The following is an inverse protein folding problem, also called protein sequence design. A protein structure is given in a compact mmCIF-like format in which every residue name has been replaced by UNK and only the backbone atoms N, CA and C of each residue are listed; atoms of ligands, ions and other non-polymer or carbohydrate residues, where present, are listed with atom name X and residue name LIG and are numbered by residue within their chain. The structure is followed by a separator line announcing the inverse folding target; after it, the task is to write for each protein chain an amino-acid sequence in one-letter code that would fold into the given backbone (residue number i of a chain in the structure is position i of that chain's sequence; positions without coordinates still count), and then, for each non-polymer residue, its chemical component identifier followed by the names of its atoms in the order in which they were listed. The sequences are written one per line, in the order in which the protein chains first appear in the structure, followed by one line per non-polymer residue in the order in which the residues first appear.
data_IF_025624755887
#
_entry.id   IF_025624755887
#
_cell.length_a   1.000
_cell.length_b   1.000
_cell.length_c   1.000
_cell.angle_alpha   90.00
_cell.angle_beta   90.00
_cell.angle_gamma   90.00
#
_symmetry.space_group_name_H-M   'P 1'
#
loop_
_entity.id
_entity.type
_entity.pdbx_description
1 polymer ?
#
# COMPACT_ATOMS: atom_id res chain seq x y z
N UNK A 1 -22.35 20.50 3.09
CA UNK A 1 -21.85 19.74 4.16
C UNK A 1 -21.63 18.68 2.70
N UNK A 2 -22.30 18.03 1.92
CA UNK A 2 -22.02 17.37 0.96
C UNK A 2 -20.60 17.24 0.01
N UNK A 3 -19.74 18.56 -0.20
CA UNK A 3 -18.83 18.56 -0.33
C UNK A 3 -17.45 18.00 0.73
N UNK A 4 -17.91 18.30 1.93
CA UNK A 4 -17.25 17.71 2.76
C UNK A 4 -17.57 15.96 3.60
N UNK A 5 -18.46 15.84 3.07
CA UNK A 5 -18.74 14.39 3.13
C UNK A 5 -17.88 13.59 1.87
N UNK A 6 -17.81 14.08 0.79
CA UNK A 6 -17.48 13.52 -0.50
C UNK A 6 -15.79 13.66 -0.02
N UNK A 7 -15.02 14.70 0.51
CA UNK A 7 -14.14 14.85 0.49
C UNK A 7 -13.23 13.98 1.56
N UNK A 8 -13.93 13.86 2.78
CA UNK A 8 -14.26 12.85 3.85
C UNK A 8 -13.88 11.45 2.91
N UNK A 9 -14.76 11.16 2.58
CA UNK A 9 -14.87 9.38 1.56
C UNK A 9 -13.36 9.26 0.95
N UNK A 10 -12.87 10.35 0.20
CA UNK A 10 -11.90 10.35 -0.65
C UNK A 10 -10.61 10.08 0.23
N UNK A 11 -10.74 10.57 1.05
CA UNK A 11 -8.57 10.66 2.08
C UNK A 11 -9.56 9.34 2.90
N UNK A 12 -10.46 8.51 3.11
CA UNK A 12 -10.92 7.33 3.58
C UNK A 12 -10.03 6.40 2.54
N UNK A 13 -11.01 6.70 1.78
CA UNK A 13 -10.22 5.55 0.78
C UNK A 13 -9.12 5.22 0.57
N UNK A 14 -7.99 6.36 0.58
CA UNK A 14 -6.56 6.52 0.83
C UNK A 14 -6.06 6.04 2.23
N UNK A 15 -6.85 5.93 3.61
CA UNK A 15 -6.45 5.70 4.54
C UNK A 15 -6.72 4.18 4.61
N UNK A 16 -8.06 3.50 4.05
CA UNK A 16 -8.71 2.07 3.78
C UNK A 16 -7.62 1.76 2.66
N UNK A 17 -6.82 2.12 1.64
CA UNK A 17 -5.65 1.40 1.16
C UNK A 17 -4.22 1.18 2.07
N UNK A 18 -4.13 1.73 2.62
CA UNK A 18 -2.75 1.50 3.62
C UNK A 18 -3.26 0.95 4.43
N UNK A 19 -4.59 0.95 5.51
CA UNK A 19 -5.09 0.32 6.75
C UNK A 19 -5.10 -1.34 6.57
N UNK A 20 -5.16 -1.77 4.65
CA UNK A 20 -6.15 -2.84 4.33
C UNK A 20 -4.76 -3.69 4.50
N UNK A 21 -3.44 -3.18 3.40
CA UNK A 21 -2.48 -3.78 3.36
C UNK A 21 -1.67 -3.83 5.01
N UNK A 22 -1.88 -3.21 5.53
CA UNK A 22 -0.82 -3.30 7.02
C UNK A 22 -1.93 -4.72 7.92
N UNK A 23 -3.42 -4.65 7.84
CA UNK A 23 -4.24 -5.53 8.14
C UNK A 23 -3.83 -7.14 7.55
N UNK A 24 -3.53 -6.61 6.20
CA UNK A 24 -3.20 -8.38 5.69
C UNK A 24 -2.07 -9.00 6.17
N UNK A 25 -0.67 -8.06 6.06
CA UNK A 25 0.40 -8.57 6.54
C UNK A 25 0.35 -8.96 8.26
N UNK A 26 -0.02 -7.74 9.18
CA UNK A 26 -0.49 -8.50 10.40
C UNK A 26 -1.44 -9.51 10.49
N UNK A 27 -2.63 -9.69 9.97
CA UNK A 27 -3.35 -10.93 10.14
C UNK A 27 -2.50 -12.29 9.88
N UNK A 28 -1.99 -12.13 8.38
CA UNK A 28 -1.43 -13.30 8.03
C UNK A 28 -0.13 -14.04 8.78
N UNK A 29 0.50 -12.96 9.07
CA UNK A 29 2.13 -12.99 9.50
C UNK A 29 2.16 -12.92 10.92
N UNK A 30 1.21 -12.09 11.50
CA UNK A 30 1.30 -11.95 13.16
C UNK A 30 2.64 -11.22 13.53
N UNK A 31 2.92 -9.99 12.31
CA UNK A 31 3.42 -9.18 12.47
C UNK A 31 3.46 -7.39 12.20
N UNK A 32 3.89 -6.89 13.44
CA UNK A 32 3.73 -5.29 13.47
C UNK A 32 4.95 -4.60 12.23
N UNK A 33 4.22 -4.81 11.17
CA UNK A 33 5.00 -3.86 10.30
C UNK A 33 5.32 -2.53 10.07
N UNK A 34 6.08 -2.10 11.06
CA UNK A 34 6.49 -0.14 11.65
C UNK A 34 7.09 0.14 10.16
N UNK A 35 6.93 -0.59 9.43
CA UNK A 35 7.86 -0.01 8.28
C UNK A 35 6.97 0.42 7.13
N UNK A 36 5.83 0.21 7.34
CA UNK A 36 4.23 0.02 6.58
C UNK A 36 4.49 1.85 6.21
N UNK A 37 4.83 2.55 6.86
CA UNK A 37 5.11 4.12 6.51
C UNK A 37 5.80 4.45 5.60
N UNK A 38 7.05 3.71 6.05
CA UNK A 38 8.02 4.18 4.93
C UNK A 38 7.86 3.55 3.41
N UNK A 39 6.93 2.86 3.33
CA UNK A 39 6.84 1.92 2.02
C UNK A 39 5.67 2.93 1.42
N UNK A 40 4.98 3.35 2.00
CA UNK A 40 4.07 4.49 1.66
C UNK A 40 4.65 5.59 1.03
N UNK A 41 5.51 6.37 1.73
CA UNK A 41 6.60 7.34 1.94
C UNK A 41 7.40 7.17 0.35
N UNK A 42 7.85 5.69 0.55
CA UNK A 42 8.86 5.31 -0.70
C UNK A 42 7.93 5.29 -2.55
N UNK A 43 6.81 4.70 -2.26
CA UNK A 43 5.67 4.50 -3.15
C UNK A 43 5.71 6.04 -3.77
N UNK A 44 5.05 7.52 -2.80
CA UNK A 44 4.95 8.09 -3.01
C UNK A 44 5.96 9.02 -4.16
N UNK A 45 7.38 8.71 -3.46
CA UNK A 45 8.17 9.55 -4.27
C UNK A 45 8.75 8.64 -5.68
N UNK A 46 9.02 7.41 -5.80
CA UNK A 46 9.17 6.54 -6.69
C UNK A 46 7.83 6.58 -8.01
N UNK A 47 6.75 6.92 -7.52
CA UNK A 47 5.61 7.40 -8.94
C UNK A 47 5.45 8.81 -9.20
N UNK A 48 6.30 9.56 -8.06
CA UNK A 48 5.92 11.19 -8.21
C UNK A 48 7.12 11.28 -9.58
N UNK A 49 8.03 10.67 -9.47
CA UNK A 49 9.04 10.69 -10.09
C UNK A 49 9.17 10.19 -11.28
N UNK A 50 8.66 8.82 -11.33
CA UNK A 50 8.58 8.19 -12.64
C UNK A 50 7.36 8.59 -13.29
N UNK A 51 5.96 9.29 -12.94
CA UNK A 51 5.07 10.50 -13.66
C UNK A 51 5.62 11.47 -13.91
N UNK A 52 6.53 11.82 -13.18
CA UNK A 52 7.30 13.17 -13.88
C UNK A 52 8.20 13.16 -14.98
N UNK A 53 8.62 11.99 -14.76
CA UNK A 53 9.68 11.73 -16.12
C UNK A 53 9.26 11.13 -17.42
N UNK A 54 8.30 10.67 -17.40
CA UNK A 54 7.19 9.94 -18.64
C UNK A 54 6.43 10.79 -19.02
N UNK A 55 5.82 11.64 -17.76
CA UNK A 55 4.77 12.38 -17.82
C UNK A 55 3.43 11.84 -17.85
N UNK A 56 3.28 10.92 -17.71
CA UNK A 56 2.07 10.11 -17.90
C UNK A 56 2.04 9.36 -16.38
N UNK A 57 0.91 9.71 -15.52
CA UNK A 57 0.38 9.47 -14.56
C UNK A 57 0.05 7.50 -14.32
N UNK A 58 -0.21 6.75 -15.28
CA UNK A 58 -0.11 5.14 -15.62
C UNK A 58 1.09 4.77 -15.19
N UNK A 59 2.23 5.32 -15.88
CA UNK A 59 3.84 4.73 -15.15
C UNK A 59 4.08 5.26 -14.16
N UNK A 60 3.46 6.01 -13.90
CA UNK A 60 3.61 6.37 -12.19
C UNK A 60 2.98 5.04 -11.26
N UNK A 61 2.15 4.48 -11.58
CA UNK A 61 0.80 3.53 -10.93
C UNK A 61 1.91 2.40 -11.41
N UNK A 62 2.54 2.10 -12.32
CA UNK A 62 3.03 0.85 -12.73
C UNK A 62 4.28 0.76 -12.12
N UNK A 63 5.36 2.04 -11.92
CA UNK A 63 6.79 1.75 -11.63
C UNK A 63 6.14 1.71 -10.08
N UNK A 64 5.22 2.23 -9.26
CA UNK A 64 5.39 2.08 -7.89
C UNK A 64 5.01 0.66 -7.43
N UNK A 65 4.06 0.20 -8.51
CA UNK A 65 3.61 -1.02 -8.28
C UNK A 65 4.80 -2.18 -7.96
N UNK A 66 5.56 -2.07 -8.85
CA UNK A 66 6.78 -2.75 -9.69
C UNK A 66 7.71 -3.13 -8.54
N UNK A 67 8.06 -1.38 -8.42
CA UNK A 67 9.20 -1.00 -7.29
C UNK A 67 8.72 -2.00 -5.54
N UNK A 68 8.05 -1.31 -5.11
CA UNK A 68 6.93 -1.30 -4.09
C UNK A 68 7.36 -3.04 -3.90
N UNK A 69 6.77 -3.72 -5.04
CA UNK A 69 6.30 -5.56 -4.76
C UNK A 69 7.93 -6.37 -4.89
N UNK A 70 9.02 -5.75 -5.52
CA UNK A 70 10.31 -5.44 -5.43
C UNK A 70 11.34 -5.38 -3.93
N UNK A 71 10.77 -4.30 -3.67
CA UNK A 71 11.32 -4.19 -1.94
C UNK A 71 10.95 -4.91 -1.51
N UNK A 72 9.37 -5.21 -1.71
CA UNK A 72 8.67 -5.98 -0.66
C UNK A 72 9.29 -7.34 -0.83
N UNK A 73 9.31 -7.89 -1.48
CA UNK A 73 9.99 -9.35 -1.92
C UNK A 73 11.15 -9.33 -1.31
N UNK A 74 12.19 -8.28 -1.64
CA UNK A 74 13.90 -7.83 -0.88
C UNK A 74 13.46 -8.00 0.65
N UNK A 75 12.62 -7.26 1.17
CA UNK A 75 12.43 -6.96 2.49
C UNK A 75 12.50 -8.55 3.49
N UNK A 76 11.21 -9.03 3.01
CA UNK A 76 10.77 -10.35 3.52
C UNK A 76 12.22 -11.01 3.19
N UNK A 77 12.47 -12.08 2.38
CA UNK A 77 13.48 -12.61 1.94
C UNK A 77 14.41 -12.47 2.23
N UNK A 78 15.07 -11.66 2.40
CA UNK A 78 16.52 -10.96 3.29
C UNK A 78 16.62 -11.05 4.73
N UNK A 79 15.45 -10.13 5.04
CA UNK A 79 15.39 -9.78 7.15
C UNK A 79 13.98 -10.56 7.24
N UNK A 80 12.97 -10.62 7.35
CA UNK A 80 11.48 -10.64 7.54
C UNK A 80 11.28 -12.45 7.99
N UNK A 81 11.91 -12.95 6.84
CA UNK A 81 11.90 -14.57 6.46
C UNK A 81 12.54 -15.32 7.45
N UNK A 82 13.67 -14.54 8.44
CA UNK A 82 14.61 -15.07 9.04
C UNK A 82 14.08 -14.76 10.70
N UNK A 83 13.00 -13.80 11.09
CA UNK A 83 12.66 -13.65 12.20
C UNK A 83 11.25 -13.93 12.53
N UNK A 84 10.64 -15.10 11.49
CA UNK A 84 9.36 -15.08 11.80
C UNK A 84 8.55 -15.95 13.17
N UNK A 85 9.23 -16.04 14.11
CA UNK A 85 8.90 -16.47 15.50
C UNK A 85 9.65 -15.25 16.27
N UNK A 86 10.17 -14.03 15.83
CA UNK A 86 10.60 -13.77 17.11
C UNK A 86 10.23 -12.12 16.75
N UNK A 87 8.92 -11.63 17.18
CA UNK A 87 8.10 -10.49 17.24
C UNK A 87 8.83 -9.09 17.44
N UNK A 88 9.59 -9.10 18.94
CA UNK A 88 10.30 -7.96 19.37
C UNK A 88 11.19 -7.84 18.37
N UNK A 89 12.27 -8.63 17.91
CA UNK A 89 13.33 -8.23 16.62
C UNK A 89 12.91 -7.80 15.45
N UNK A 90 11.65 -8.65 14.78
CA UNK A 90 10.95 -8.02 13.82
C UNK A 90 10.54 -6.53 13.72
N UNK A 91 9.86 -6.05 15.01
CA UNK A 91 9.33 -4.90 15.39
C UNK A 91 10.54 -4.06 15.49
N UNK A 92 11.58 -4.36 15.84
CA UNK A 92 13.03 -3.23 16.17
C UNK A 92 13.65 -3.37 14.67
N UNK A 93 13.57 -4.37 14.01
CA UNK A 93 14.24 -4.53 12.22
C UNK A 93 13.12 -3.31 11.39
N UNK A 94 11.81 -3.76 11.79
CA UNK A 94 10.70 -2.51 10.91
C UNK A 94 11.10 -1.25 11.44
N UNK A 95 11.54 -0.71 12.52
CA UNK A 95 11.22 0.48 12.60
C UNK A 95 12.89 1.27 12.18
N UNK A 96 13.75 -0.23 12.53
CA UNK A 96 15.68 0.51 11.60
C UNK A 96 15.13 0.89 10.12
N UNK A 97 14.35 -0.10 9.37
CA UNK A 97 13.26 -0.06 8.07
C UNK A 97 13.30 1.48 7.64
N UNK A 98 12.50 1.93 9.17
CA UNK A 98 11.86 3.42 8.88
C UNK A 98 12.98 4.71 8.41
N UNK A 99 13.95 4.36 9.75
CA UNK A 99 15.04 5.20 9.96
C UNK A 99 15.63 5.06 7.83
N UNK A 100 16.12 4.09 7.86
CA UNK A 100 16.79 3.57 6.48
C UNK A 100 16.16 4.18 5.42
N UNK A 101 14.86 3.94 5.18
CA UNK A 101 14.43 4.54 4.02
C UNK A 101 13.93 6.03 4.36
N UNK A 102 13.42 6.69 5.27
CA UNK A 102 13.46 8.19 5.66
C UNK A 102 14.69 8.88 4.81
N UNK A 103 15.70 8.42 5.91
CA UNK A 103 17.50 8.85 5.00
C UNK A 103 17.51 8.99 3.94
N UNK A 104 17.57 7.04 2.77
CA UNK A 104 17.58 7.18 1.45
C UNK A 104 16.44 8.48 0.86
N UNK A 105 15.43 8.12 1.27
CA UNK A 105 14.30 9.05 0.38
C UNK A 105 15.16 10.79 0.31
N UNK A 106 15.57 11.37 1.92
CA UNK A 106 15.67 12.31 1.69
C UNK A 106 17.44 12.55 0.79
N UNK A 107 18.23 11.47 0.71
CA UNK A 107 19.41 11.65 0.06
C UNK A 107 18.78 11.69 -1.15
N UNK A 108 17.88 11.01 -1.69
CA UNK A 108 17.71 10.92 -3.30
C UNK A 108 17.15 12.25 -3.65
N UNK A 109 16.16 12.66 -3.49
CA UNK A 109 14.88 13.43 -3.61
C UNK A 109 15.40 14.85 -2.98
N UNK A 110 15.98 15.01 -1.63
CA UNK A 110 16.13 15.85 -0.48
C UNK A 110 15.26 16.23 0.11
N UNK A 111 14.97 17.36 1.26
CA UNK A 111 14.18 17.44 2.80
C UNK A 111 12.56 17.88 2.04
N UNK A 112 12.49 18.37 0.62
CA UNK A 112 11.34 19.13 0.20
C UNK A 112 10.11 17.83 -0.02
N UNK A 113 9.45 18.94 0.42
CA UNK A 113 7.96 17.92 0.24
C UNK A 113 7.55 18.42 -0.99
N UNK A 114 7.50 17.27 -2.04
CA UNK A 114 6.42 16.97 -3.68
C UNK A 114 5.12 16.98 -3.48
N UNK A 115 4.63 17.89 -3.92
CA UNK A 115 3.04 17.90 -4.50
C UNK A 115 2.89 16.73 -5.64
N UNK A 116 2.18 15.89 -5.54
CA UNK A 116 1.75 15.36 -6.76
C UNK A 116 0.63 15.97 -7.23
N UNK A 117 0.86 16.26 -9.31
CA UNK A 117 0.12 16.55 -9.87
C UNK A 117 -0.65 15.77 -10.59
N UNK A 118 -2.36 16.17 -10.23
CA UNK A 118 -3.61 14.78 -10.69
C UNK A 118 -3.03 15.08 -12.07
N UNK A 119 -3.47 13.74 -12.71
CA UNK A 119 -2.93 13.40 -14.14
C UNK A 119 -4.25 14.54 -15.14
N UNK A 120 -3.79 14.99 -16.03
CA UNK A 120 -4.64 16.17 -17.12
C UNK A 120 -5.74 15.62 -17.72
N UNK A 121 -5.85 14.21 -17.42
CA UNK A 121 -7.38 14.19 -17.79
C UNK A 121 -8.36 14.04 -16.44
N UNK A 122 -7.96 13.92 -15.29
CA UNK A 122 -8.99 13.89 -14.24
C UNK A 122 -8.62 15.72 -13.14
N UNK A 123 -7.96 16.90 -13.89
CA UNK A 123 -7.56 17.88 -13.21
C UNK A 123 -8.78 18.99 -13.37
N UNK A 124 -9.66 18.50 -14.33
CA UNK A 124 -11.57 18.76 -14.38
C UNK A 124 -12.13 18.94 -13.01
N UNK A 125 -12.96 19.53 -12.76
CA UNK A 125 -14.08 19.97 -11.62
C UNK A 125 -15.04 20.00 -11.80
N UNK A 126 -16.11 19.07 -11.11
CA UNK A 126 -17.64 18.92 -11.49
C UNK A 126 -18.14 19.80 -10.46
N UNK A 127 -19.05 20.80 -11.06
CA UNK A 127 -19.82 21.98 -10.09
C UNK A 127 -20.86 20.89 -9.67
N UNK A 128 -21.54 20.75 -8.61
CA UNK A 128 -21.95 19.96 -8.16
C UNK A 128 -22.68 21.24 -6.83
N UNK A 129 -23.82 21.63 -7.20
CA UNK A 129 -24.65 23.10 -7.07
C UNK A 129 -23.40 24.44 -7.07
N UNK A 130 -23.16 24.53 -5.76
CA UNK A 130 -22.13 25.86 -5.26
C UNK A 130 -20.93 25.50 -5.28
N UNK A 131 -20.49 24.09 -5.18
CA UNK A 131 -18.95 23.86 -5.20
C UNK A 131 -18.74 22.74 -6.24
N UNK A 132 -17.13 23.32 -6.43
CA UNK A 132 -16.58 22.37 -7.18
C UNK A 132 -15.96 21.15 -6.63
N UNK A 133 -15.59 20.32 -7.32
CA UNK A 133 -15.21 19.33 -7.07
C UNK A 133 -14.46 18.18 -7.69
N UNK A 134 -13.07 18.05 -7.03
CA UNK A 134 -12.14 17.29 -7.95
C UNK A 134 -12.38 16.15 -8.78
N UNK A 135 -12.55 15.72 -9.89
CA UNK A 135 -12.53 14.39 -10.49
C UNK A 135 -11.64 13.52 -9.89
N UNK A 136 -10.16 14.21 -10.15
CA UNK A 136 -9.22 13.02 -9.50
C UNK A 136 -9.76 12.14 -8.11
N UNK A 137 -10.49 12.91 -7.34
CA UNK A 137 -11.32 12.73 -5.85
C UNK A 137 -12.24 11.19 -6.15
N UNK A 138 -13.12 11.44 -6.91
CA UNK A 138 -14.28 10.49 -7.68
C UNK A 138 -13.77 9.39 -8.12
N UNK A 139 -12.29 9.66 -8.76
CA UNK A 139 -11.46 7.98 -9.44
C UNK A 139 -10.77 6.86 -8.15
N UNK A 140 -10.09 8.17 -6.83
CA UNK A 140 -9.49 7.70 -6.13
C UNK A 140 -10.37 7.04 -5.37
N UNK A 141 -12.19 7.28 -4.89
CA UNK A 141 -13.05 6.34 -4.35
C UNK A 141 -13.65 5.16 -5.16
N UNK A 142 -13.08 5.76 -6.43
CA UNK A 142 -13.62 4.09 -7.81
C UNK A 142 -12.16 3.31 -7.33
N UNK A 143 -11.03 3.86 -7.14
CA UNK A 143 -9.92 2.68 -6.89
C UNK A 143 -10.61 2.05 -5.58
N UNK A 144 -10.54 2.98 -4.28
CA UNK A 144 -10.61 2.13 -3.53
C UNK A 144 -11.90 1.30 -3.38
N UNK A 145 -13.04 1.47 -3.88
CA UNK A 145 -14.07 0.80 -4.02
C UNK A 145 -13.83 -0.58 -4.70
N UNK A 146 -12.57 -0.47 -5.89
CA UNK A 146 -12.72 -1.70 -6.31
C UNK A 146 -11.26 -2.59 -6.38
N UNK A 147 -10.47 -1.97 -4.70
CA UNK A 147 -9.57 -2.90 -4.03
C UNK A 147 -10.29 -3.08 -3.09
N UNK A 148 -11.25 -2.94 -2.74
CA UNK A 148 -12.17 -3.27 -1.56
C UNK A 148 -13.16 -4.38 -2.25
N UNK A 149 -13.58 -4.23 -3.29
CA UNK A 149 -14.40 -5.71 -3.76
C UNK A 149 -13.47 -6.80 -4.36
N UNK A 150 -11.85 -6.27 -4.66
CA UNK A 150 -10.78 -6.90 -5.05
C UNK A 150 -10.34 -8.04 -3.58
N UNK A 151 -10.01 -7.13 -2.79
CA UNK A 151 -9.62 -7.83 -1.31
C UNK A 151 -11.15 -9.04 -0.71
N UNK A 152 -12.19 -8.63 -0.94
CA UNK A 152 -13.04 -9.42 -0.67
C UNK A 152 -13.47 -10.56 -1.15
N UNK A 153 -13.19 -10.52 -2.58
CA UNK A 153 -13.25 -11.24 -3.40
C UNK A 153 -11.99 -12.68 -3.49
N UNK A 154 -10.92 -11.72 -2.92
CA UNK A 154 -9.73 -12.54 -2.90
C UNK A 154 -9.77 -13.48 -1.67
N UNK A 155 -10.21 -13.16 -0.59
CA UNK A 155 -10.37 -13.70 0.77
C UNK A 155 -11.25 -14.71 1.11
N UNK A 156 -12.70 -14.08 0.51
CA UNK A 156 -14.02 -14.98 0.66
C UNK A 156 -13.95 -16.17 -0.70
N UNK A 157 -14.05 -15.51 -1.70
CA UNK A 157 -14.01 -16.41 -2.98
C UNK A 157 -12.89 -17.24 -3.48
N UNK A 158 -11.44 -17.31 -2.81
CA UNK A 158 -10.52 -17.57 -3.43
C UNK A 158 -9.76 -19.03 -2.83
N UNK A 159 -9.55 -20.02 -3.25
CA UNK A 159 -8.50 -21.41 -2.62
C UNK A 159 -7.33 -20.54 -2.03
N UNK A 160 -6.78 -19.17 -2.32
CA UNK A 160 -6.05 -18.67 -1.65
C UNK A 160 -6.31 -18.32 -0.40
N UNK A 161 -7.75 -17.52 -0.28
CA UNK A 161 -8.32 -16.63 0.94
C UNK A 161 -8.55 -18.20 1.98
N UNK A 162 -8.86 -18.73 1.14
CA UNK A 162 -9.28 -20.04 2.36
C UNK A 162 -7.82 -20.28 3.13
N UNK A 163 -6.74 -20.73 2.09
CA UNK A 163 -5.34 -20.90 2.85
C UNK A 163 -5.07 -19.98 3.76
N UNK A 164 -4.93 -18.94 3.22
CA UNK A 164 -4.92 -17.69 4.76
C UNK A 164 -5.69 -17.64 5.34
N UNK A 165 -6.77 -17.72 5.86
CA UNK A 165 -7.84 -18.24 7.31
C UNK A 165 -7.55 -19.43 8.11
N UNK A 166 -6.96 -20.72 7.07
CA UNK A 166 -6.86 -21.75 7.73
C UNK A 166 -4.99 -21.07 8.59
N UNK A 167 -4.74 -20.73 7.60
CA UNK A 167 -3.46 -20.79 8.09
C UNK A 167 -3.22 -19.38 9.14
N UNK A 168 -4.12 -18.68 9.66
CA UNK A 168 -4.41 -17.67 10.90
C UNK A 168 -4.93 -18.52 11.92
N UNK A 169 -5.46 -19.50 11.75
CA UNK A 169 -6.52 -20.08 12.45
C UNK A 169 -5.43 -21.26 13.18
N UNK A 170 -4.63 -21.65 12.64
CA UNK A 170 -3.38 -22.80 13.13
C UNK A 170 -2.67 -22.82 11.47
N UNK A 171 -1.20 -22.01 11.57
CA UNK A 171 -0.76 -22.24 11.21
C UNK A 171 0.58 -23.78 11.15
N UNK A 172 0.75 -24.48 12.17
CA UNK A 172 1.35 -25.44 12.17
C UNK A 172 0.26 -26.57 11.82
N UNK A 173 -1.08 -26.57 11.91
CA UNK A 173 -1.83 -27.66 11.15
C UNK A 173 -2.22 -27.38 9.80
N UNK A 174 -2.00 -25.91 8.91
CA UNK A 174 -2.26 -25.31 7.73
C UNK A 174 -1.09 -26.10 7.54
N UNK A 175 0.23 -26.28 7.39
CA UNK A 175 1.75 -26.68 7.19
C UNK A 175 1.79 -28.48 6.84
N UNK A 176 0.97 -29.15 8.06
CA UNK A 176 1.26 -30.21 8.49
C UNK A 176 0.31 -30.87 7.10
N UNK A 177 -0.83 -30.10 6.59
CA UNK A 177 -1.09 -30.53 5.40
C UNK A 177 -0.75 -30.15 3.79
N UNK A 178 0.36 -29.51 3.98
CA UNK A 178 1.01 -29.63 2.68
C UNK A 178 1.19 -28.22 2.12
N UNK A 179 0.52 -27.32 2.71
CA UNK A 179 -0.06 -26.07 2.76
C UNK A 179 1.94 -25.30 2.82
N UNK A 180 2.15 -24.32 1.72
CA UNK A 180 3.42 -23.69 1.88
C UNK A 180 2.99 -22.67 2.37
N UNK A 181 3.30 -22.19 3.76
CA UNK A 181 2.72 -20.76 4.72
C UNK A 181 3.74 -19.64 4.38
N UNK A 182 4.71 -20.05 4.07
CA UNK A 182 6.00 -19.00 4.13
C UNK A 182 5.99 -18.73 2.50
N UNK A 183 5.40 -19.27 1.81
CA UNK A 183 5.22 -18.24 -0.06
C UNK A 183 3.72 -17.87 0.20
N UNK A 184 2.81 -17.99 1.03
CA UNK A 184 1.53 -17.53 1.06
C UNK A 184 2.31 -15.81 1.83
N UNK A 185 2.67 -16.32 3.00
CA UNK A 185 3.37 -14.87 3.83
C UNK A 185 4.19 -13.87 3.06
N UNK A 186 5.17 -14.51 2.10
CA UNK A 186 5.50 -13.55 1.16
C UNK A 186 4.68 -13.12 0.15
N UNK A 187 4.04 -13.59 0.00
CA UNK A 187 2.81 -13.09 -1.53
C UNK A 187 2.11 -11.68 -0.81
N UNK A 188 1.65 -12.17 0.52
CA UNK A 188 0.56 -10.96 1.00
C UNK A 188 1.56 -9.52 1.50
N UNK A 189 3.02 -9.92 2.11
CA UNK A 189 3.69 -8.78 2.45
C UNK A 189 4.40 -8.89 0.95
N UNK A 190 4.34 -8.71 -0.28
CA UNK A 190 4.50 -7.94 -1.52
C UNK A 190 3.22 -7.18 -1.98
N UNK A 191 1.45 -7.84 -1.65
CA UNK A 191 0.38 -7.25 -1.53
C UNK A 191 0.64 -6.23 -0.58
N UNK A 192 0.74 -6.52 0.65
CA UNK A 192 0.97 -4.99 1.71
C UNK A 192 1.60 -4.19 1.11
N UNK A 193 3.07 -4.04 0.38
CA UNK A 193 3.59 -3.23 0.34
C UNK A 193 3.81 -2.55 -1.14
N UNK A 194 2.82 -3.09 -2.36
CA UNK A 194 2.82 -2.62 -2.92
C UNK A 194 1.28 -1.59 -2.28
N UNK A 195 0.60 -2.33 -1.59
CA UNK A 195 -0.76 -1.64 -1.11
C UNK A 195 -0.24 0.08 -0.80
N UNK A 196 0.51 -0.11 0.37
CA UNK A 196 1.22 1.44 1.20
C UNK A 196 1.65 2.02 0.27
N UNK A 197 2.52 1.67 -0.55
CA UNK A 197 3.12 2.52 -1.98
C UNK A 197 2.27 3.09 -2.83
N UNK A 198 0.73 2.29 -3.27
CA UNK A 198 0.12 2.80 -4.51
C UNK A 198 -0.71 4.08 -3.39
N UNK A 199 -1.16 3.61 -2.02
CA UNK A 199 -1.77 4.82 -1.08
C UNK A 199 -0.89 6.21 -1.44
N UNK A 200 0.45 5.62 -1.50
CA UNK A 200 1.56 7.06 -0.94
C UNK A 200 1.48 7.90 -2.21
N UNK A 201 1.25 7.17 -3.55
CA UNK A 201 1.03 7.80 -4.89
C UNK A 201 0.25 7.99 -4.98
N UNK A 202 -0.96 7.50 -5.28
CA UNK A 202 -2.50 8.32 -4.85
C UNK A 202 -2.78 9.25 -4.02
N UNK A 203 -2.17 9.19 -3.04
CA UNK A 203 -2.38 10.34 -1.64
C UNK A 203 -2.03 11.29 -2.44
N UNK A 204 -0.40 11.83 -2.93
CA UNK A 204 0.22 12.86 -3.01
C UNK A 204 -0.58 13.70 -3.65
N UNK A 205 -1.52 13.70 -4.99
CA UNK A 205 -2.27 15.00 -4.96
C UNK A 205 -3.27 14.90 -4.20
N UNK A 206 -3.61 14.75 -2.80
CA UNK A 206 -4.71 15.22 -2.51
C UNK A 206 -3.48 15.53 -0.77
N UNK A 207 -3.02 14.65 0.24
CA UNK A 207 -2.56 14.80 1.22
C UNK A 207 -1.52 16.35 0.82
N UNK A 208 -0.66 16.24 0.05
CA UNK A 208 0.61 17.35 -0.32
C UNK A 208 1.75 16.92 -0.26
#
# INVERSE_FOLDING_TARGET
ILANVLNGISYASILFLIASGLSLVFGVMGILNLAHGALYMAGAFIGLTAAGYWGNFLMGVVVAVISLGVIGLVLDRLFLSRLYKQFNEQALLTLGLVYICANVVMWIWGPWSRIGKSPAILTDSVTIGDFNFSVYRFAIIAIGLVIFGGLWWLQDKTKIGARIRAGMDNKEMTTGLGVNYGMISTAIFILGAIMGGLAGFLGAPIIG
#
